data_IF_180417454598
#
_entry.id   IF_180417454598
#
_cell.length_a   1.000
_cell.length_b   1.000
_cell.length_c   1.000
_cell.angle_alpha   90.00
_cell.angle_beta   90.00
_cell.angle_gamma   90.00
#
_symmetry.space_group_name_H-M   'P 1'
#
loop_
_entity.id
_entity.type
_entity.pdbx_description
1 polymer ?
#
# COMPACT_ATOMS: atom_id res chain seq x y z
N UNK A 1 -9.07 -26.79 17.96
CA UNK A 1 -8.79 -25.24 17.95
C UNK A 1 -8.39 -24.70 16.98
N UNK A 2 -8.95 -24.40 15.91
CA UNK A 2 -8.10 -23.57 14.30
C UNK A 2 -7.36 -22.38 14.91
N UNK A 3 -6.14 -22.65 14.88
CA UNK A 3 -5.46 -21.15 14.59
C UNK A 3 -5.11 -20.41 13.50
N UNK A 4 -6.07 -19.31 13.25
CA UNK A 4 -6.44 -18.94 12.00
C UNK A 4 -5.08 -17.56 12.97
N UNK A 5 -3.95 -17.98 12.25
CA UNK A 5 -2.77 -16.89 12.07
C UNK A 5 -4.01 -15.72 11.11
N UNK A 6 -4.46 -14.66 11.61
CA UNK A 6 -4.42 -13.14 10.69
C UNK A 6 -3.82 -12.96 9.54
N UNK A 7 -3.72 -13.84 8.82
CA UNK A 7 -2.72 -13.25 7.09
C UNK A 7 -4.36 -12.55 6.02
N UNK A 8 -4.28 -11.66 7.15
CA UNK A 8 -5.11 -10.09 6.16
C UNK A 8 -4.35 -9.59 4.92
N UNK A 9 -4.64 -9.68 3.52
CA UNK A 9 -3.87 -9.22 3.08
C UNK A 9 -3.79 -7.62 3.03
N UNK A 10 -2.52 -6.48 2.91
CA UNK A 10 -2.22 -5.19 3.56
C UNK A 10 -2.38 -4.79 4.96
N UNK A 11 -1.74 -5.98 5.85
CA UNK A 11 -1.45 -5.50 7.15
C UNK A 11 -0.12 -4.47 6.87
N UNK A 12 0.31 -3.81 7.81
CA UNK A 12 1.15 -2.73 8.28
C UNK A 12 2.22 -3.77 9.20
N UNK A 13 3.34 -4.51 8.02
CA UNK A 13 4.42 -4.99 9.23
C UNK A 13 5.33 -3.85 9.46
N UNK A 14 6.22 -3.94 10.57
CA UNK A 14 7.57 -3.21 10.55
C UNK A 14 8.17 -3.04 9.85
N UNK A 15 8.31 -3.80 8.54
CA UNK A 15 9.41 -3.83 7.22
C UNK A 15 8.31 -2.80 6.81
N UNK A 16 7.43 -2.96 6.26
CA UNK A 16 6.29 -2.06 5.67
C UNK A 16 6.23 -0.42 5.70
N UNK A 17 6.14 -0.70 7.77
CA UNK A 17 6.41 0.54 8.41
C UNK A 17 7.54 1.44 8.04
N UNK A 18 8.89 0.53 8.64
CA UNK A 18 10.24 1.42 7.92
C UNK A 18 10.59 1.68 6.34
N UNK A 19 9.93 0.70 5.82
CA UNK A 19 10.17 1.50 4.32
C UNK A 19 9.30 2.69 3.56
N UNK A 20 8.08 2.57 4.25
CA UNK A 20 7.06 3.81 4.23
C UNK A 20 7.56 5.00 5.11
N UNK A 21 8.91 5.17 5.81
CA UNK A 21 9.08 6.18 6.31
C UNK A 21 10.01 6.71 5.89
N UNK A 22 11.05 5.60 5.05
CA UNK A 22 12.10 5.87 3.79
C UNK A 22 11.83 5.72 2.29
N UNK A 23 10.95 5.98 2.20
CA UNK A 23 9.96 6.18 0.40
C UNK A 23 9.27 7.25 0.56
N UNK A 24 8.29 7.57 1.50
CA UNK A 24 7.39 8.50 1.89
C UNK A 24 7.55 9.82 3.07
N UNK A 25 8.59 9.53 3.93
CA UNK A 25 9.20 10.44 4.85
C UNK A 25 7.84 10.24 6.29
N UNK A 26 6.82 9.29 6.06
CA UNK A 26 5.96 8.99 7.04
C UNK A 26 5.37 7.45 7.20
N UNK A 27 4.56 6.86 8.27
CA UNK A 27 4.25 5.44 8.45
C UNK A 27 2.86 5.35 7.46
N UNK A 28 3.00 4.30 6.59
CA UNK A 28 1.77 4.40 5.67
C UNK A 28 0.88 3.79 6.91
N UNK A 29 -0.64 4.09 6.64
CA UNK A 29 -1.67 3.76 7.43
C UNK A 29 -1.99 2.23 6.39
N UNK A 30 -2.50 1.22 7.68
CA UNK A 30 -3.20 -0.21 6.75
C UNK A 30 -4.33 0.39 5.42
N UNK A 31 -5.13 1.76 5.90
CA UNK A 31 -6.06 2.19 4.84
C UNK A 31 -5.27 2.26 3.54
N UNK A 32 -4.35 3.28 3.62
CA UNK A 32 -3.35 4.22 2.91
C UNK A 32 -2.69 2.77 1.89
N UNK A 33 -2.42 1.70 2.88
CA UNK A 33 -1.55 0.49 1.59
C UNK A 33 -2.72 -0.42 1.32
N UNK A 34 -3.89 -0.01 1.59
CA UNK A 34 -5.35 -1.15 0.74
C UNK A 34 -5.96 -0.08 -0.42
N UNK A 35 -5.69 1.40 -0.30
CA UNK A 35 -6.00 2.02 -0.91
C UNK A 35 -5.24 1.90 -2.19
N UNK A 36 -3.92 1.92 -2.18
CA UNK A 36 -3.29 2.37 -3.21
C UNK A 36 -3.13 1.40 -4.53
N UNK A 37 -4.02 -0.12 -4.41
CA UNK A 37 -4.14 -1.05 -5.77
C UNK A 37 -4.84 -0.29 -6.31
N UNK A 38 -6.43 -0.06 -5.63
CA UNK A 38 -7.50 0.38 -6.54
C UNK A 38 -7.36 1.75 -7.41
N UNK A 39 -6.23 2.69 -6.40
CA UNK A 39 -6.40 3.79 -7.10
C UNK A 39 -5.03 3.74 -8.59
N UNK A 40 -4.45 2.32 -8.41
CA UNK A 40 -3.39 2.07 -9.31
C UNK A 40 -4.24 1.71 -10.73
N UNK A 41 -5.31 0.27 -10.23
CA UNK A 41 -6.31 -0.05 -10.94
C UNK A 41 -6.86 0.45 -11.67
N UNK A 42 -7.69 1.98 -11.57
CA UNK A 42 -8.11 3.27 -11.79
C UNK A 42 -7.88 4.32 -12.50
N UNK A 43 -6.28 4.32 -12.22
CA UNK A 43 -5.16 4.82 -13.35
C UNK A 43 -4.65 4.54 -14.39
N UNK A 44 -4.13 3.05 -14.39
CA UNK A 44 -4.08 2.08 -15.46
C UNK A 44 -5.32 2.16 -16.69
N UNK A 45 -6.52 1.68 -15.85
CA UNK A 45 -8.06 0.83 -17.11
C UNK A 45 -8.37 2.28 -17.01
N UNK A 46 -9.19 2.77 -15.74
CA UNK A 46 -10.51 4.01 -16.27
C UNK A 46 -10.08 5.35 -16.43
N UNK A 47 -8.46 5.55 -15.63
CA UNK A 47 -8.35 7.19 -16.37
C UNK A 47 -9.20 7.90 -15.03
N UNK A 48 -10.15 7.66 -14.06
CA UNK A 48 -10.55 8.21 -12.87
C UNK A 48 -10.92 7.38 -11.95
N UNK A 49 -11.38 7.73 -10.98
CA UNK A 49 -11.64 7.47 -9.66
C UNK A 49 -13.15 7.31 -9.23
N UNK A 50 -14.01 6.26 -9.21
CA UNK A 50 -15.35 6.42 -8.94
C UNK A 50 -15.33 6.53 -7.42
N UNK A 51 -16.17 7.66 -7.04
CA UNK A 51 -16.67 8.85 -6.09
C UNK A 51 -17.77 7.68 -5.18
N UNK A 52 -18.28 6.92 -6.24
CA UNK A 52 -19.86 6.17 -5.19
C UNK A 52 -18.66 5.02 -4.43
N UNK A 53 -17.43 4.50 -4.89
CA UNK A 53 -16.73 3.26 -4.84
C UNK A 53 -15.84 3.96 -3.52
N UNK A 54 -15.86 4.84 -2.93
CA UNK A 54 -14.89 5.55 -1.85
C UNK A 54 -16.04 5.93 -0.83
N UNK A 55 -14.84 5.18 0.25
CA UNK A 55 -16.16 6.34 1.95
C UNK A 55 -15.00 7.36 1.64
N UNK A 56 -15.32 8.16 3.06
CA UNK A 56 -15.40 9.46 3.38
C UNK A 56 -14.25 9.40 4.07
N UNK A 57 -13.66 8.40 5.03
CA UNK A 57 -12.05 8.16 4.91
C UNK A 57 -10.99 7.99 4.00
N UNK A 58 -11.44 7.15 3.01
CA UNK A 58 -10.51 6.98 1.75
C UNK A 58 -10.57 8.52 0.53
N UNK A 59 -11.55 9.06 0.71
CA UNK A 59 -11.59 10.56 0.16
C UNK A 59 -10.60 11.08 0.81
N UNK A 60 -10.47 11.49 2.43
CA UNK A 60 -9.31 12.39 3.09
C UNK A 60 -7.88 11.71 2.67
N UNK A 61 -7.94 10.33 2.59
CA UNK A 61 -6.55 9.95 2.01
C UNK A 61 -6.20 10.51 0.64
N UNK A 62 -7.16 10.52 -0.46
CA UNK A 62 -7.08 10.86 -1.33
C UNK A 62 -6.53 12.26 -1.33
N UNK A 63 -7.15 13.11 -0.68
CA UNK A 63 -7.02 14.41 -0.30
C UNK A 63 -5.43 14.85 0.15
N UNK A 64 -5.33 13.91 0.87
CA UNK A 64 -3.73 14.26 1.86
C UNK A 64 -2.52 13.86 0.86
N UNK A 65 -2.95 12.80 -0.10
CA UNK A 65 -1.85 12.41 -1.28
C UNK A 65 -1.71 13.58 -2.46
N UNK A 66 -2.77 14.26 -2.55
CA UNK A 66 -2.83 15.56 -3.43
C UNK A 66 -1.84 16.00 -2.45
N UNK A 67 -2.16 16.89 -1.32
CA UNK A 67 -0.75 17.53 -0.57
C UNK A 67 0.42 17.72 -0.81
N UNK A 68 0.88 15.93 -0.49
CA UNK A 68 1.90 15.33 -0.83
C UNK A 68 2.59 14.89 -2.00
N UNK A 69 1.73 16.02 -3.18
CA UNK A 69 2.21 15.53 -4.40
C UNK A 69 2.37 14.28 -5.13
N UNK A 70 1.12 13.07 -4.53
CA UNK A 70 1.24 11.77 -5.62
C UNK A 70 0.19 12.01 -6.62
N UNK A 71 -0.33 13.12 -6.81
CA UNK A 71 -1.12 13.65 -7.88
C UNK A 71 -2.60 14.19 -7.64
N UNK A 72 -3.39 13.90 -8.42
CA UNK A 72 -4.48 14.62 -8.70
C UNK A 72 -5.68 13.81 -9.04
N UNK A 73 -6.73 14.01 -8.05
CA UNK A 73 -7.59 12.26 -7.34
C UNK A 73 -9.07 12.41 -7.51
N UNK A 74 -9.16 13.73 -8.29
CA UNK A 74 -10.47 14.37 -8.16
C UNK A 74 -11.31 13.40 -9.88
N UNK A 75 -11.95 14.53 -10.59
CA UNK A 75 -12.54 13.73 -11.65
C UNK A 75 -11.63 13.73 -12.45
N UNK A 76 -10.72 14.26 -12.67
CA UNK A 76 -10.04 14.06 -14.33
C UNK A 76 -8.95 13.38 -13.25
N UNK A 77 -8.29 12.14 -13.08
CA UNK A 77 -7.19 11.22 -12.76
C UNK A 77 -5.74 11.74 -12.76
N UNK A 78 -5.07 12.11 -12.38
CA UNK A 78 -3.59 12.53 -12.90
C UNK A 78 -2.52 12.24 -11.63
N UNK A 79 -1.81 11.38 -12.07
CA UNK A 79 -0.45 10.14 -10.87
C UNK A 79 0.71 10.85 -11.29
N UNK A 80 1.42 11.87 -10.34
CA UNK A 80 3.02 11.92 -10.60
C UNK A 80 3.52 10.50 -9.72
N UNK A 81 4.59 11.01 -10.28
CA UNK A 81 5.91 9.55 -10.43
C UNK A 81 6.05 8.87 -9.10
N UNK A 82 6.20 10.09 -8.35
CA UNK A 82 6.10 9.68 -6.37
C UNK A 82 5.24 9.03 -5.99
N UNK A 83 3.79 8.49 -6.81
CA UNK A 83 3.07 7.75 -6.44
C UNK A 83 3.54 6.32 -6.94
N UNK A 84 4.01 6.21 -8.47
CA UNK A 84 4.81 5.52 -8.49
C UNK A 84 5.64 4.90 -7.82
N UNK A 85 6.69 5.16 -7.69
CA UNK A 85 7.56 5.08 -6.61
C UNK A 85 7.11 4.29 -5.07
N UNK A 86 5.77 5.31 -4.76
CA UNK A 86 5.18 4.64 -2.99
C UNK A 86 4.86 3.03 -3.48
N UNK A 87 4.36 2.88 -4.73
CA UNK A 87 3.91 1.56 -5.41
C UNK A 87 5.05 0.15 -4.98
N UNK A 88 6.01 1.27 -5.22
CA UNK A 88 7.00 -0.15 -4.86
C UNK A 88 7.31 -0.78 -3.88
N UNK A 89 6.35 -0.08 -2.71
CA UNK A 89 6.19 -0.72 -1.42
C UNK A 89 5.09 -2.15 -1.36
N UNK A 90 4.30 -1.96 -2.75
CA UNK A 90 3.44 -3.17 -2.87
C UNK A 90 3.96 -4.55 -2.87
N UNK A 91 4.96 -5.14 -3.24
CA UNK A 91 5.52 -6.14 -2.64
C UNK A 91 5.11 -6.97 -1.63
N UNK A 92 5.61 -5.80 -0.22
CA UNK A 92 5.12 -5.79 1.16
C UNK A 92 3.78 -6.16 1.67
N UNK A 93 2.53 -5.81 0.31
CA UNK A 93 0.74 -6.34 -0.03
C UNK A 93 0.78 -7.44 0.05
N UNK A 94 1.88 -7.76 -1.16
CA UNK A 94 1.30 -8.90 -2.06
C UNK A 94 1.69 -10.13 -1.42
N UNK A 95 2.81 -10.13 -0.76
CA UNK A 95 3.83 -11.41 -0.44
C UNK A 95 2.63 -11.74 1.15
N UNK A 96 2.35 -12.65 1.19
CA UNK A 96 2.23 -13.14 2.88
C UNK A 96 3.32 -13.10 3.36
N UNK A 97 3.68 -12.57 4.78
CA UNK A 97 4.80 -12.90 5.42
C UNK A 97 4.75 -14.25 5.79
N UNK A 98 5.32 -15.14 5.30
CA UNK A 98 5.12 -16.70 5.93
C UNK A 98 6.23 -16.38 6.91
N UNK A 99 5.45 -16.47 8.34
CA UNK A 99 6.36 -16.32 9.18
C UNK A 99 8.06 -17.63 9.17
N UNK A 100 8.68 -16.80 9.59
CA UNK A 100 10.19 -17.06 10.09
C UNK A 100 10.16 -18.14 8.49
N UNK A 101 11.30 -17.87 7.53
CA UNK A 101 12.21 -18.56 7.19
C UNK A 101 13.32 -19.12 8.23
N UNK A 102 13.15 -20.70 9.27
CA UNK A 102 14.68 -20.82 9.63
C UNK A 102 14.82 -20.71 9.20
N UNK A 103 16.37 -19.81 9.44
CA UNK A 103 17.57 -19.58 9.27
C UNK A 103 18.59 -20.85 8.86
N UNK A 104 18.58 -21.85 8.21
CA UNK A 104 19.07 -23.16 7.88
C UNK A 104 20.17 -22.46 8.01
N UNK A 105 21.15 -22.33 8.80
CA UNK A 105 22.77 -22.44 9.29
C UNK A 105 23.03 -24.13 8.20
N UNK A 106 23.97 -23.48 6.94
CA UNK A 106 24.35 -24.51 6.74
C UNK A 106 24.89 -24.87 7.93
N UNK A 107 24.43 -26.79 8.34
CA UNK A 107 25.39 -27.66 8.77
C UNK A 107 26.52 -28.06 8.13
N UNK A 108 27.62 -27.41 7.57
CA UNK A 108 29.03 -28.68 7.83
C UNK A 108 28.94 -28.89 8.85
N UNK A 109 28.89 -30.11 8.63
CA UNK A 109 29.57 -31.44 8.99
C UNK A 109 29.20 -32.63 8.88
#
# INVERSE_FOLDING_TARGET
>A
MRNRTDYSRGLVTPEIERKSRELLGYAISQQELRLMPYVQHCAMNDGYINQQRVSAPEREILRQWETRGFGWFGPHLSIEKSFWNAIILWPGYVMPVCGALPYTEESSQ
#
